data_IF_411037980236
#
_entry.id   IF_411037980236
#
_cell.length_a   1.000
_cell.length_b   1.000
_cell.length_c   1.000
_cell.angle_alpha   90.00
_cell.angle_beta   90.00
_cell.angle_gamma   90.00
#
_symmetry.space_group_name_H-M   'P 1'
#
loop_
_entity.id
_entity.type
_entity.pdbx_description
1 polymer ?
#
# COMPACT_ATOMS: atom_id res chain seq x y z
N UNK A 1 12.86 -13.07 -1.84
CA UNK A 1 11.67 -12.14 -2.41
C UNK A 1 11.44 -11.44 -3.31
N UNK A 2 10.21 -11.68 -4.43
CA UNK A 2 10.33 -10.89 -5.64
C UNK A 2 9.39 -9.86 -5.19
N UNK A 3 9.83 -8.16 -5.78
CA UNK A 3 9.30 -7.12 -5.87
C UNK A 3 9.12 -6.52 -7.16
N UNK A 4 7.76 -5.65 -7.21
CA UNK A 4 7.40 -5.51 -8.24
C UNK A 4 6.98 -3.62 -7.93
N UNK A 5 8.00 -2.69 -8.84
CA UNK A 5 6.75 -1.80 -9.18
C UNK A 5 6.47 -0.78 -10.42
N UNK A 6 5.27 -0.03 -10.11
CA UNK A 6 5.10 0.74 -11.69
C UNK A 6 6.25 1.70 -12.35
N UNK A 7 6.18 2.60 -11.46
CA UNK A 7 7.33 3.72 -12.07
C UNK A 7 8.48 4.38 -10.79
N UNK A 8 8.82 5.23 -11.14
CA UNK A 8 9.98 5.50 -10.28
C UNK A 8 8.96 7.13 -9.48
N UNK A 9 9.19 7.55 -8.50
CA UNK A 9 8.45 8.19 -7.56
C UNK A 9 9.77 9.35 -7.51
N UNK A 10 9.58 10.45 -8.10
CA UNK A 10 10.53 12.32 -8.20
C UNK A 10 9.64 12.71 -6.75
N UNK A 11 10.17 13.46 -5.66
CA UNK A 11 11.02 14.00 -4.74
C UNK A 11 10.48 15.14 -5.18
N UNK A 12 10.19 16.06 -4.97
CA UNK A 12 9.79 17.46 -5.01
C UNK A 12 9.20 18.63 -6.21
N UNK A 13 7.70 17.90 -6.24
CA UNK A 13 6.89 18.21 -6.21
C UNK A 13 6.00 18.39 -7.93
N UNK A 14 6.39 17.05 -8.01
CA UNK A 14 5.78 16.55 -8.90
C UNK A 14 4.40 16.01 -8.61
N UNK A 15 3.88 15.52 -7.72
CA UNK A 15 2.68 15.65 -7.23
C UNK A 15 1.55 16.51 -7.61
N UNK A 16 2.35 17.94 -8.06
CA UNK A 16 0.90 19.33 -9.00
C UNK A 16 0.79 18.79 -10.31
N UNK A 17 1.51 17.66 -10.88
CA UNK A 17 1.37 17.74 -12.15
C UNK A 17 0.47 16.26 -12.48
N UNK A 18 -0.84 16.65 -13.35
CA UNK A 18 -1.50 15.68 -12.85
C UNK A 18 -1.48 14.71 -14.31
N UNK A 19 -1.59 13.66 -13.73
CA UNK A 19 -1.86 11.96 -14.67
C UNK A 19 -0.07 11.48 -14.17
N UNK A 20 0.80 12.01 -13.04
CA UNK A 20 2.25 11.54 -12.43
C UNK A 20 1.49 10.83 -11.75
N UNK A 21 2.51 9.55 -11.32
CA UNK A 21 2.02 9.11 -10.35
C UNK A 21 2.47 9.36 -8.86
N UNK A 22 3.17 10.77 -8.74
CA UNK A 22 3.18 11.77 -7.45
C UNK A 22 2.25 11.78 -7.14
N UNK A 23 1.04 12.80 -8.47
CA UNK A 23 0.23 13.04 -8.61
C UNK A 23 -1.23 12.22 -7.66
N UNK A 24 -0.87 11.15 -8.48
CA UNK A 24 -2.01 9.71 -8.05
C UNK A 24 -2.13 9.88 -6.64
N UNK A 25 -0.61 9.19 -6.15
CA UNK A 25 -0.49 8.84 -4.72
C UNK A 25 -0.82 9.83 -3.61
N UNK A 26 -0.46 11.00 -3.99
CA UNK A 26 -0.48 12.33 -3.12
C UNK A 26 -1.99 12.64 -2.90
N UNK A 27 -2.80 12.69 -3.84
CA UNK A 27 -4.04 12.98 -4.28
C UNK A 27 -5.00 11.57 -3.58
N UNK A 28 -4.90 10.60 -3.74
CA UNK A 28 -5.44 9.45 -3.03
C UNK A 28 -4.98 9.18 -1.63
N UNK A 29 -4.13 9.90 -1.11
CA UNK A 29 -3.79 10.14 0.12
C UNK A 29 -4.04 11.15 1.43
N UNK A 30 -4.73 12.21 0.25
CA UNK A 30 -5.76 13.04 1.08
C UNK A 30 -4.81 13.52 2.02
N UNK A 31 -3.97 13.55 2.84
CA UNK A 31 -3.22 13.99 3.92
C UNK A 31 -3.42 15.79 4.36
N UNK A 32 -3.17 16.73 3.53
CA UNK A 32 -2.81 17.86 3.66
C UNK A 32 -3.96 18.88 3.10
N UNK A 33 -4.75 18.29 1.89
CA UNK A 33 -5.43 19.33 1.37
C UNK A 33 -6.52 18.80 1.06
N UNK A 34 -7.81 18.78 1.51
CA UNK A 34 -9.59 17.90 0.71
C UNK A 34 -9.22 18.33 -0.79
N UNK A 35 -8.50 17.20 -1.35
CA UNK A 35 -9.59 17.24 -2.81
C UNK A 35 -10.73 17.10 -3.30
N UNK A 36 -11.41 17.54 -4.47
CA UNK A 36 -12.65 17.38 -4.87
C UNK A 36 -13.13 16.00 -5.26
N UNK A 37 -14.37 15.92 -4.91
CA UNK A 37 -15.07 14.76 -5.35
C UNK A 37 -14.38 14.07 -6.63
N UNK A 38 -14.64 14.97 -7.80
CA UNK A 38 -13.76 14.74 -9.00
C UNK A 38 -12.78 14.61 -8.89
N UNK A 39 -11.55 15.46 -8.86
CA UNK A 39 -10.52 15.15 -8.43
C UNK A 39 -9.87 13.53 -8.21
N UNK A 40 -10.44 13.03 -6.66
CA UNK A 40 -10.57 11.90 -6.24
C UNK A 40 -10.82 10.70 -7.07
N UNK A 41 -11.80 11.08 -7.86
CA UNK A 41 -12.42 9.70 -8.58
C UNK A 41 -11.40 10.20 -9.69
N UNK A 42 -10.97 10.74 -10.63
CA UNK A 42 -9.66 11.21 -11.51
C UNK A 42 -8.80 10.17 -11.18
N UNK A 43 -8.06 10.60 -10.07
CA UNK A 43 -7.01 9.66 -9.46
C UNK A 43 -7.14 7.79 -9.49
N UNK A 44 -8.39 7.68 -8.47
CA UNK A 44 -8.84 6.56 -8.34
C UNK A 44 -8.78 5.75 -9.62
N UNK A 45 -9.92 6.52 -11.21
CA UNK A 45 -9.56 5.69 -12.37
C UNK A 45 -8.33 5.21 -12.99
N UNK A 46 -7.43 6.66 -12.78
CA UNK A 46 -6.08 6.30 -13.23
C UNK A 46 -5.05 4.73 -12.30
N UNK A 47 -5.54 5.04 -10.92
CA UNK A 47 -5.23 3.89 -10.21
C UNK A 47 -5.81 2.34 -10.67
N UNK A 48 -7.08 2.85 -10.81
CA UNK A 48 -7.63 1.23 -11.46
C UNK A 48 -7.06 0.43 -12.32
N UNK A 49 -6.53 1.64 -13.67
CA UNK A 49 -5.81 1.28 -15.07
C UNK A 49 -4.69 0.88 -14.66
N UNK A 50 -3.98 1.31 -13.77
CA UNK A 50 -2.71 0.36 -13.55
C UNK A 50 -2.44 -0.32 -12.81
N UNK A 51 -3.56 -0.73 -11.90
CA UNK A 51 -3.87 -2.24 -11.13
C UNK A 51 -4.16 -2.94 -12.30
N UNK A 52 -4.95 -2.76 -12.90
CA UNK A 52 -5.44 -4.20 -14.10
C UNK A 52 -4.42 -4.68 -14.63
N UNK A 53 -3.53 -3.67 -14.97
CA UNK A 53 -2.44 -3.97 -15.77
C UNK A 53 -1.67 -4.69 -15.39
N UNK A 54 -0.97 -3.86 -13.81
CA UNK A 54 0.38 -4.62 -13.26
C UNK A 54 -0.05 -6.26 -12.57
N UNK A 55 -1.70 -5.80 -12.03
CA UNK A 55 -1.60 -7.27 -11.28
C UNK A 55 -1.60 -8.56 -12.09
N UNK A 56 -1.99 -8.22 -13.42
CA UNK A 56 -2.61 -9.40 -14.19
C UNK A 56 -1.30 -9.75 -14.89
N UNK A 57 -0.27 -8.52 -14.71
CA UNK A 57 1.52 -9.27 -15.40
C UNK A 57 1.92 -10.29 -14.40
N UNK A 58 1.87 -9.33 -12.98
CA UNK A 58 2.20 -9.91 -11.56
C UNK A 58 2.07 -11.24 -11.56
N UNK A 59 0.57 -11.48 -11.57
CA UNK A 59 0.02 -13.30 -11.95
C UNK A 59 0.88 -13.93 -12.82
N UNK A 60 0.96 -13.59 -13.83
CA UNK A 60 1.73 -14.42 -14.67
C UNK A 60 3.09 -14.78 -14.70
N UNK A 61 3.92 -13.54 -13.88
CA UNK A 61 5.07 -13.94 -13.71
C UNK A 61 5.23 -14.62 -12.42
N UNK A 62 4.47 -14.66 -11.34
CA UNK A 62 4.16 -15.15 -10.14
C UNK A 62 4.25 -17.16 -10.86
N UNK A 63 3.58 -17.49 -11.35
CA UNK A 63 2.93 -18.59 -12.52
C UNK A 63 1.81 -19.18 -10.97
N UNK A 64 1.44 -18.86 -10.64
CA UNK A 64 0.58 -19.17 -9.19
C UNK A 64 -1.12 -18.60 -10.41
N UNK A 65 -1.77 -19.82 -9.81
CA UNK A 65 -3.42 -19.72 -10.30
C UNK A 65 -4.23 -19.10 -9.42
N UNK A 66 -3.84 -18.99 -7.79
CA UNK A 66 -4.73 -17.50 -7.09
C UNK A 66 -3.44 -16.53 -6.51
N UNK A 67 -3.46 -15.87 -6.04
CA UNK A 67 -3.35 -15.21 -5.05
C UNK A 67 -4.10 -13.93 -3.97
N UNK A 68 -3.06 -14.18 -2.54
CA UNK A 68 -4.45 -13.27 -1.88
C UNK A 68 -3.81 -11.79 -2.00
N UNK A 69 -4.55 -10.81 -1.72
CA UNK A 69 -3.93 -9.47 -1.69
C UNK A 69 -4.04 -8.68 -0.22
N UNK A 70 -2.92 -7.94 0.09
CA UNK A 70 -2.58 -7.60 1.23
C UNK A 70 -2.71 -6.03 1.04
N UNK A 71 -2.71 -5.33 1.97
CA UNK A 71 -2.62 -3.88 2.02
C UNK A 71 -1.23 -3.37 3.26
N UNK A 72 -0.55 -2.78 2.67
CA UNK A 72 0.52 -1.80 3.90
C UNK A 72 -0.84 -1.16 4.87
N UNK A 73 -0.67 -1.42 6.28
CA UNK A 73 -1.42 -0.32 6.84
C UNK A 73 -1.01 1.15 7.25
N UNK A 74 -2.19 2.14 6.25
CA UNK A 74 -1.43 3.13 6.78
C UNK A 74 -1.65 3.49 8.13
N UNK A 75 -0.63 4.83 8.74
CA UNK A 75 0.27 4.34 9.82
C UNK A 75 -0.80 5.01 11.06
N UNK A 76 -2.18 5.38 10.97
CA UNK A 76 -3.04 5.89 12.05
C UNK A 76 -4.22 4.68 11.91
N UNK A 77 -4.37 4.47 13.17
CA UNK A 77 -6.15 3.63 13.52
C UNK A 77 -7.29 3.86 12.56
N UNK A 78 -7.51 5.61 12.76
CA UNK A 78 -8.30 6.15 11.98
C UNK A 78 -8.73 6.87 10.94
N UNK A 79 -8.90 6.90 9.55
CA UNK A 79 -9.06 7.32 9.03
C UNK A 79 -10.30 7.46 7.89
N UNK A 80 -10.62 8.71 7.19
CA UNK A 80 -11.71 8.93 6.90
C UNK A 80 -11.90 8.20 5.72
N UNK A 81 -13.03 7.74 4.82
CA UNK A 81 -13.66 7.59 3.44
C UNK A 81 -12.82 7.53 2.64
N UNK A 82 -12.69 9.19 2.43
CA UNK A 82 -12.05 10.25 1.13
C UNK A 82 -10.33 9.85 1.29
N UNK A 83 -9.70 9.13 2.28
CA UNK A 83 -8.67 8.68 2.70
C UNK A 83 -8.36 7.47 2.85
N UNK A 84 -9.23 6.32 1.99
CA UNK A 84 -8.96 4.97 2.71
C UNK A 84 -9.32 4.65 0.77
N UNK A 85 -9.24 5.39 0.16
CA UNK A 85 -9.58 5.53 -1.85
C UNK A 85 -8.48 4.43 -2.42
N UNK A 86 -7.21 4.48 -1.90
CA UNK A 86 -6.43 3.60 -2.10
C UNK A 86 -6.71 2.38 -2.00
N UNK A 87 -6.96 2.07 -1.02
CA UNK A 87 -7.73 0.39 -0.07
C UNK A 87 -8.90 0.45 -0.77
N UNK A 88 -9.63 1.03 -1.04
CA UNK A 88 -10.63 0.29 -1.81
C UNK A 88 -10.92 0.77 -3.51
N UNK A 89 -9.75 1.16 -3.95
CA UNK A 89 -9.84 0.95 -5.53
C UNK A 89 -8.87 -0.08 -5.51
N UNK A 90 -8.07 -0.60 -4.86
CA UNK A 90 -7.84 -1.91 -4.47
C UNK A 90 -8.75 -3.22 -4.49
N UNK A 91 -8.98 -3.05 -3.48
CA UNK A 91 -10.45 -3.71 -3.49
C UNK A 91 -11.43 -4.12 -4.62
N UNK A 92 -11.77 -2.73 -5.05
CA UNK A 92 -12.68 -2.85 -6.74
C UNK A 92 -11.77 -3.15 -7.82
N UNK A 93 -10.65 -3.25 -7.49
CA UNK A 93 -9.83 -4.12 -8.88
C UNK A 93 -10.13 -5.82 -8.69
N UNK A 94 -9.86 -5.68 -7.33
CA UNK A 94 -9.12 -7.70 -7.25
C UNK A 94 -11.12 -7.92 -6.82
N UNK A 95 -12.05 -7.32 -6.67
CA UNK A 95 -13.27 -8.10 -7.10
C UNK A 95 -13.96 -8.30 -8.95
N UNK A 96 -12.96 -7.82 -9.47
CA UNK A 96 -12.91 -7.75 -10.85
C UNK A 96 -12.29 -8.91 -11.29
N UNK A 97 -11.09 -9.54 -10.90
CA UNK A 97 -10.33 -10.63 -11.20
C UNK A 97 -10.48 -11.71 -10.45
N UNK A 98 -10.48 -12.83 -11.02
CA UNK A 98 -11.14 -14.33 -10.27
C UNK A 98 -10.24 -14.48 -9.82
N UNK A 99 -9.05 -14.51 -10.26
CA UNK A 99 -7.94 -15.12 -9.42
C UNK A 99 -7.62 -14.31 -8.47
N UNK A 100 -7.79 -13.57 -7.67
CA UNK A 100 -7.34 -12.71 -6.70
C UNK A 100 -7.99 -12.87 -5.91
N UNK A 101 -7.49 -13.15 -4.18
CA UNK A 101 -8.27 -13.53 -3.10
C UNK A 101 -8.55 -11.63 -2.40
N UNK A 102 -9.39 -10.97 -2.24
CA UNK A 102 -9.47 -10.07 -1.13
C UNK A 102 -9.05 -10.38 0.17
N UNK A 103 -7.90 -9.92 0.39
CA UNK A 103 -7.40 -10.06 1.48
C UNK A 103 -7.02 -8.55 2.35
N UNK A 104 -7.53 -7.54 1.44
CA UNK A 104 -7.02 -6.23 1.77
C UNK A 104 -7.48 -5.53 3.48
N UNK A 105 -8.51 -6.40 4.08
CA UNK A 105 -8.55 -6.15 6.03
C UNK A 105 -7.61 -7.14 6.69
N UNK A 106 -6.76 -7.98 5.94
CA UNK A 106 -5.75 -9.17 6.95
C UNK A 106 -5.01 -8.31 7.66
N UNK A 107 -4.73 -7.10 7.27
CA UNK A 107 -4.15 -6.55 8.26
C UNK A 107 -4.44 -5.18 8.65
N UNK A 108 -4.54 -4.97 9.82
CA UNK A 108 -5.82 -4.09 10.47
C UNK A 108 -4.67 -3.11 11.48
N UNK A 109 -4.75 -2.07 11.43
CA UNK A 109 -3.72 -1.39 12.40
C UNK A 109 -4.51 -0.98 13.95
N UNK A 110 -4.46 -1.68 14.82
CA UNK A 110 -5.00 -0.73 15.89
C UNK A 110 -4.53 0.46 16.79
N UNK A 111 -2.83 0.78 16.95
CA UNK A 111 -2.22 1.58 17.38
C UNK A 111 -1.59 2.48 16.43
N UNK A 112 -1.62 3.35 16.43
CA UNK A 112 -1.18 4.95 15.60
C UNK A 112 0.72 4.67 15.74
N UNK A 113 0.96 4.91 14.25
CA UNK A 113 2.43 4.84 14.03
C UNK A 113 2.89 6.81 13.67
N UNK A 114 4.22 6.95 13.31
CA UNK A 114 4.71 8.03 12.83
C UNK A 114 5.40 7.72 11.63
N UNK A 115 4.96 8.78 10.58
CA UNK A 115 5.45 8.66 9.80
C UNK A 115 6.92 9.64 9.40
N UNK A 116 7.74 8.96 8.88
CA UNK A 116 9.21 9.59 8.62
C UNK A 116 9.38 10.70 8.00
N UNK A 117 8.32 11.04 6.89
CA UNK A 117 7.97 12.05 6.49
C UNK A 117 7.68 13.27 6.93
N UNK A 118 6.94 13.16 7.82
CA UNK A 118 6.27 14.67 8.49
C UNK A 118 6.74 15.05 9.66
N UNK A 119 7.65 14.02 10.32
CA UNK A 119 8.20 14.13 11.45
C UNK A 119 9.27 15.33 11.63
N UNK A 120 9.82 15.13 10.87
CA UNK A 120 10.67 16.37 10.23
C UNK A 120 10.17 17.55 9.99
N UNK A 121 8.85 18.17 9.59
CA UNK A 121 8.15 19.09 9.75
C UNK A 121 7.67 19.09 10.94
N UNK A 122 7.82 18.23 12.24
CA UNK A 122 6.64 18.39 13.47
C UNK A 122 5.66 17.91 13.47
N UNK A 123 4.89 17.54 12.63
CA UNK A 123 3.49 16.40 12.08
C UNK A 123 3.54 15.16 11.67
N UNK A 124 4.75 14.38 12.00
CA UNK A 124 4.42 13.64 12.07
C UNK A 124 3.57 12.20 12.53
N UNK A 125 2.77 12.89 13.70
CA UNK A 125 1.19 12.18 14.44
C UNK A 125 2.06 11.22 15.87
N UNK A 126 0.78 11.01 16.41
CA UNK A 126 1.44 10.03 17.50
C UNK A 126 1.66 8.88 16.88
N UNK A 127 2.17 8.51 18.12
CA UNK A 127 3.31 7.02 18.20
C UNK A 127 4.34 6.64 17.92
N UNK A 128 4.82 5.38 17.59
CA UNK A 128 6.36 5.31 17.56
C UNK A 128 6.88 5.69 15.98
N UNK A 129 8.28 5.72 15.75
CA UNK A 129 8.84 5.82 14.52
C UNK A 129 9.15 4.36 14.36
N UNK A 130 9.15 4.20 13.04
CA UNK A 130 9.26 2.74 11.89
C UNK A 130 10.84 1.96 12.97
N UNK A 131 10.47 1.00 13.73
CA UNK A 131 11.05 0.29 13.98
C UNK A 131 11.27 -1.57 13.52
N UNK A 132 11.95 -2.11 14.00
CA UNK A 132 11.82 -3.97 13.17
C UNK A 132 10.94 -4.56 14.47
N UNK A 133 9.54 -5.07 14.48
CA UNK A 133 8.38 -5.30 15.01
C UNK A 133 7.30 -4.62 14.76
N UNK A 134 7.32 -3.24 14.67
CA UNK A 134 6.25 -2.35 14.55
C UNK A 134 5.19 -2.88 13.91
N UNK A 135 5.49 -3.56 13.17
CA UNK A 135 4.18 -4.01 12.16
C UNK A 135 3.23 -4.82 13.14
N UNK A 136 3.85 -6.07 14.25
CA UNK A 136 3.65 -6.93 14.94
C UNK A 136 2.53 -6.65 16.42
N UNK A 137 3.35 -5.12 16.92
CA UNK A 137 3.22 -4.61 18.22
C UNK A 137 2.14 -3.27 17.70
N UNK A 138 1.58 -3.08 16.43
CA UNK A 138 0.73 -2.12 15.77
C UNK A 138 -0.48 -2.38 15.10
N UNK A 139 -0.58 -3.60 14.36
CA UNK A 139 -1.54 -4.72 14.37
C UNK A 139 -1.86 -5.73 13.85
N UNK A 140 -3.10 -6.21 13.95
CA UNK A 140 -3.83 -7.45 14.54
C UNK A 140 -3.90 -8.07 12.74
N UNK A 141 -3.07 -9.03 12.60
CA UNK A 141 -2.90 -10.35 11.45
C UNK A 141 -3.45 -11.20 11.09
N UNK A 142 -4.49 -11.16 10.38
CA UNK A 142 -5.90 -12.02 10.42
C UNK A 142 -4.92 -13.68 9.98
N UNK A 143 -5.63 -14.44 10.89
CA UNK A 143 -4.74 -16.00 10.55
C UNK A 143 -5.60 -16.30 9.23
N UNK A 144 -6.48 -15.92 8.28
CA UNK A 144 -6.39 -15.98 6.87
C UNK A 144 -5.15 -15.98 5.84
N UNK A 145 -4.15 -15.56 6.63
CA UNK A 145 -2.83 -15.51 5.82
C UNK A 145 -1.71 -16.86 6.14
N UNK A 146 -2.20 -17.56 6.64
CA UNK A 146 -1.67 -18.88 7.02
C UNK A 146 -1.78 -19.33 5.38
N UNK A 147 -0.55 -20.12 5.32
CA UNK A 147 -0.20 -21.18 4.22
C UNK A 147 -0.81 -20.36 2.75
N UNK A 148 -1.22 -18.89 2.60
CA UNK A 148 -1.61 -18.27 1.32
C UNK A 148 -0.41 -17.57 0.83
N UNK A 149 -0.21 -17.52 -0.48
CA UNK A 149 1.01 -16.41 -1.48
C UNK A 149 0.01 -15.37 -0.84
N UNK A 150 1.01 -14.51 -1.21
CA UNK A 150 0.79 -12.76 -0.83
C UNK A 150 1.10 -11.94 -1.69
N UNK A 151 0.00 -10.89 -2.62
CA UNK A 151 0.87 -10.24 -2.88
C UNK A 151 0.58 -9.01 -2.14
N UNK A 152 1.79 -8.18 -1.35
CA UNK A 152 1.55 -7.20 -0.43
C UNK A 152 1.58 -5.80 -1.30
N UNK A 153 0.82 -4.69 -1.23
CA UNK A 153 0.81 -3.56 -2.28
C UNK A 153 1.43 -2.64 -0.98
N UNK A 154 1.28 -1.61 -1.64
CA UNK A 154 1.72 -0.37 -0.81
C UNK A 154 1.85 0.59 -1.82
N UNK A 155 1.38 2.00 -1.17
CA UNK A 155 1.84 3.04 -2.35
C UNK A 155 2.80 4.08 -2.74
N UNK A 156 3.78 3.39 -1.88
CA UNK A 156 5.03 3.84 -1.86
C UNK A 156 6.22 2.87 -1.35
N UNK A 157 7.02 2.22 -2.43
CA UNK A 157 8.69 1.56 -1.30
C UNK A 157 9.99 3.06 -1.36
N UNK A 158 10.20 3.14 -0.59
CA UNK A 158 10.70 3.98 0.22
C UNK A 158 12.25 3.23 0.69
N UNK A 159 13.32 3.34 0.15
CA UNK A 159 14.26 2.48 0.34
C UNK A 159 14.79 2.78 1.73
N UNK A 160 15.64 2.11 3.11
CA UNK A 160 15.88 2.45 4.23
C UNK A 160 14.49 3.08 4.93
N UNK A 161 13.52 3.28 4.82
CA UNK A 161 12.58 3.27 5.57
C UNK A 161 11.87 1.81 6.65
N UNK A 162 11.91 1.17 5.92
CA UNK A 162 11.92 -0.33 6.32
C UNK A 162 10.59 -1.10 6.73
N UNK A 163 9.46 -0.27 6.56
CA UNK A 163 7.86 -0.28 6.91
C UNK A 163 7.54 -1.62 5.96
N UNK A 164 7.83 -1.03 4.73
CA UNK A 164 7.17 -2.93 3.87
C UNK A 164 7.94 -3.86 4.17
N UNK A 165 9.27 -3.88 4.35
CA UNK A 165 9.86 -5.21 4.62
C UNK A 165 9.46 -5.50 6.15
N UNK A 166 9.12 -4.61 7.29
CA UNK A 166 8.71 -5.35 8.22
C UNK A 166 7.47 -5.61 7.97
N UNK A 167 6.27 -5.18 7.38
CA UNK A 167 4.95 -6.08 7.38
C UNK A 167 5.15 -7.67 6.28
N UNK A 168 6.20 -7.48 5.30
CA UNK A 168 6.86 -8.57 4.93
C UNK A 168 6.97 -9.72 6.00
N UNK A 169 7.65 -9.19 6.72
CA UNK A 169 8.68 -10.42 7.81
C UNK A 169 7.20 -10.85 8.84
N UNK A 170 6.67 -9.64 9.45
CA UNK A 170 5.84 -9.90 10.33
C UNK A 170 4.22 -10.78 9.43
N UNK A 171 4.22 -11.07 7.89
CA UNK A 171 3.19 -12.07 7.06
C UNK A 171 3.70 -12.94 6.76
N UNK A 172 5.44 -13.21 7.48
CA UNK A 172 5.69 -14.66 6.89
C UNK A 172 5.92 -15.34 8.50
N UNK A 173 5.74 -14.62 9.77
CA UNK A 173 6.44 -15.12 10.73
C UNK A 173 4.73 -15.41 11.23
N UNK A 174 4.10 -15.09 10.61
CA UNK A 174 2.24 -15.58 10.58
C UNK A 174 2.30 -16.82 9.57
N UNK A 175 3.51 -17.39 9.26
CA UNK A 175 3.15 -18.50 8.26
C UNK A 175 2.35 -18.35 7.23
N UNK A 176 2.80 -17.40 6.44
CA UNK A 176 2.24 -16.89 5.34
C UNK A 176 3.03 -17.85 4.39
N UNK A 177 2.65 -18.48 3.09
CA UNK A 177 3.24 -19.28 2.11
C UNK A 177 4.60 -18.29 1.24
N UNK A 178 4.23 -18.00 0.96
CA UNK A 178 5.16 -16.69 0.38
C UNK A 178 4.79 -15.11 -0.08
N UNK A 179 5.13 -14.00 0.30
CA UNK A 179 5.31 -12.87 0.26
C UNK A 179 5.90 -12.45 -1.21
N UNK A 180 5.13 -11.86 -1.93
CA UNK A 180 5.29 -11.05 -3.21
C UNK A 180 5.29 -9.51 -2.57
N UNK A 181 6.03 -8.61 -3.01
CA UNK A 181 5.40 -6.87 -2.86
C UNK A 181 5.56 -6.22 -4.14
N UNK A 182 4.27 -5.37 -3.93
CA UNK A 182 4.39 -4.60 -5.03
C UNK A 182 3.86 -3.05 -4.68
N UNK A 183 4.87 -2.18 -5.30
CA UNK A 183 4.25 -0.65 -5.09
C UNK A 183 3.74 0.33 -6.02
N UNK A 184 3.13 1.56 -6.03
CA UNK A 184 3.02 1.95 -7.25
C UNK A 184 3.82 2.96 -7.36
N UNK A 185 4.64 3.39 -6.11
CA UNK A 185 5.70 4.33 -6.67
C UNK A 185 6.52 3.68 -6.00
N UNK A 186 7.92 3.89 -6.77
CA UNK A 186 9.76 3.57 -5.83
C UNK A 186 10.35 5.22 -6.11
N UNK A 187 10.63 5.28 -4.49
CA UNK A 187 11.06 6.63 -4.53
C UNK A 187 12.51 6.63 -5.59
N UNK A 188 13.44 7.44 -6.35
CA UNK A 188 14.38 7.31 -6.96
C UNK A 188 14.98 8.68 -5.78
N UNK A 189 16.56 8.58 -5.54
CA UNK A 189 17.26 9.46 -4.92
C UNK A 189 17.73 9.96 -5.76
#
# INVERSE_FOLDING_TARGET
MQAFYNSDYFAGGRWRVEGTIENIVCTLKNDITPYTDSILQSATQELRKILINDLLKILEYTELDTITVCVVPRAKVNYNEKQLLFKFTIREVISQLSEFIDGTDFIIRHTDTRTTHRDRAGYGGNGDLPFPGITQETCTISEEVVEKNILLIDDLYTKSINIDEDVIQALLDENANTVFFYAIGRTVK
#
